data_IF_545602197184
#
_entry.id   IF_545602197184
#
_cell.length_a   1.000
_cell.length_b   1.000
_cell.length_c   1.000
_cell.angle_alpha   90.00
_cell.angle_beta   90.00
_cell.angle_gamma   90.00
#
_symmetry.space_group_name_H-M   'P 1'
#
loop_
_entity.id
_entity.type
_entity.pdbx_description
1 polymer ?
#
# COMPACT_ATOMS: atom_id res chain seq x y z
N UNK A 1 36.63 43.28 -58.70
CA UNK A 1 36.19 42.06 -58.77
C UNK A 1 36.53 41.31 -57.58
N UNK A 2 35.99 39.93 -57.99
CA UNK A 2 34.98 39.58 -56.85
C UNK A 2 35.81 37.95 -56.08
N UNK A 3 35.47 37.43 -54.98
CA UNK A 3 35.02 36.19 -54.45
C UNK A 3 34.98 36.61 -52.77
N UNK A 4 34.60 35.52 -51.83
CA UNK A 4 33.32 34.20 -51.90
C UNK A 4 33.64 33.99 -50.60
N UNK A 5 32.03 34.24 -49.47
CA UNK A 5 31.85 32.92 -49.19
C UNK A 5 32.33 32.57 -47.97
N UNK A 6 32.09 32.58 -46.73
CA UNK A 6 30.95 31.29 -45.98
C UNK A 6 30.80 31.80 -44.72
N UNK A 7 29.13 31.71 -44.60
CA UNK A 7 28.57 31.42 -42.99
C UNK A 7 29.05 30.04 -43.05
N UNK A 8 29.54 29.63 -41.86
CA UNK A 8 29.60 28.78 -40.63
C UNK A 8 29.08 28.73 -39.58
N UNK A 9 27.41 28.87 -39.63
CA UNK A 9 26.69 28.85 -38.16
C UNK A 9 27.20 27.24 -37.39
N UNK A 10 27.82 27.37 -36.18
CA UNK A 10 28.31 26.71 -35.37
C UNK A 10 27.10 26.46 -34.53
N UNK A 11 25.92 25.53 -35.09
CA UNK A 11 25.32 24.69 -34.04
C UNK A 11 25.38 23.95 -32.72
N UNK A 12 24.88 23.74 -31.51
CA UNK A 12 24.41 22.92 -30.83
C UNK A 12 25.60 22.12 -30.01
N UNK A 13 25.70 22.17 -28.72
CA UNK A 13 26.24 21.03 -28.06
C UNK A 13 25.59 21.34 -26.61
N UNK A 14 24.56 21.74 -26.24
CA UNK A 14 24.28 21.78 -24.43
C UNK A 14 24.09 20.13 -23.97
N UNK A 15 25.43 19.58 -23.82
CA UNK A 15 25.06 17.94 -23.24
C UNK A 15 24.68 18.44 -21.84
N UNK A 16 23.07 18.36 -21.79
CA UNK A 16 22.11 17.86 -20.72
C UNK A 16 22.16 16.46 -19.99
N UNK A 17 23.04 16.77 -18.90
CA UNK A 17 23.43 15.11 -18.03
C UNK A 17 22.04 14.78 -17.67
N UNK A 18 21.71 13.92 -17.86
CA UNK A 18 20.37 12.64 -17.36
C UNK A 18 20.97 12.36 -16.40
N UNK A 19 20.50 12.99 -15.23
CA UNK A 19 20.12 11.98 -13.93
C UNK A 19 19.47 11.47 -13.86
N UNK A 20 19.79 9.64 -14.47
CA UNK A 20 18.33 8.80 -14.13
C UNK A 20 18.45 8.95 -12.63
N UNK A 21 17.24 9.42 -12.26
CA UNK A 21 16.95 9.11 -10.22
C UNK A 21 16.48 7.34 -10.65
N UNK A 22 17.44 6.97 -9.76
CA UNK A 22 17.62 5.49 -9.88
C UNK A 22 15.82 5.27 -9.36
N UNK A 23 14.42 5.27 -9.26
CA UNK A 23 13.49 4.83 -8.56
C UNK A 23 13.91 3.34 -7.72
N UNK A 24 14.27 3.07 -6.50
CA UNK A 24 14.78 2.01 -6.28
C UNK A 24 13.78 0.74 -6.36
N UNK A 25 13.97 0.10 -7.50
CA UNK A 25 13.63 -0.88 -7.83
C UNK A 25 13.64 -2.44 -6.33
N UNK A 26 12.53 -2.61 -5.80
CA UNK A 26 12.63 -3.61 -4.79
C UNK A 26 13.05 -5.04 -5.26
N UNK A 27 14.27 -5.09 -4.82
CA UNK A 27 14.82 -6.55 -5.22
C UNK A 27 14.81 -7.53 -4.62
N UNK A 28 14.53 -8.64 -4.96
CA UNK A 28 14.10 -9.65 -4.07
C UNK A 28 15.69 -10.37 -3.79
N UNK A 29 16.87 -10.32 -4.58
CA UNK A 29 18.18 -10.68 -4.06
C UNK A 29 18.73 -10.07 -3.52
N UNK A 30 18.28 -8.95 -3.25
CA UNK A 30 18.78 -8.04 -1.54
C UNK A 30 17.64 -7.87 -0.53
N UNK A 31 16.89 -8.60 -0.82
CA UNK A 31 15.61 -8.90 0.30
C UNK A 31 15.56 -10.45 1.14
N UNK A 32 16.40 -11.36 -0.10
CA UNK A 32 16.90 -12.36 0.61
C UNK A 32 17.75 -12.31 2.04
N UNK A 33 19.11 -11.16 1.34
CA UNK A 33 20.00 -10.54 2.64
C UNK A 33 19.63 -9.64 3.45
N UNK A 34 18.62 -9.14 3.67
CA UNK A 34 17.59 -8.36 4.51
C UNK A 34 17.20 -9.34 5.25
N UNK A 35 16.33 -10.41 4.64
CA UNK A 35 16.40 -11.79 5.69
C UNK A 35 16.55 -12.43 6.52
N UNK A 36 17.98 -12.19 6.28
CA UNK A 36 18.75 -12.74 7.36
C UNK A 36 18.62 -11.86 8.52
N UNK A 37 18.06 -10.81 9.21
CA UNK A 37 17.34 -10.41 9.88
C UNK A 37 16.70 -10.99 10.72
N UNK A 38 15.77 -11.48 10.30
CA UNK A 38 14.76 -12.09 10.60
C UNK A 38 14.61 -13.50 10.92
N UNK A 39 15.92 -14.16 9.93
CA UNK A 39 15.89 -15.71 10.72
C UNK A 39 15.67 -16.81 11.82
N UNK A 40 16.77 -15.53 12.64
CA UNK A 40 16.56 -15.83 14.43
C UNK A 40 14.89 -15.95 14.71
N UNK A 41 13.80 -15.52 13.84
CA UNK A 41 12.65 -15.48 14.77
C UNK A 41 12.17 -15.92 13.63
N UNK A 42 11.65 -16.40 12.44
CA UNK A 42 11.07 -16.27 11.63
C UNK A 42 11.55 -17.40 10.53
N UNK A 43 10.75 -18.30 10.19
CA UNK A 43 11.00 -19.10 8.52
C UNK A 43 10.31 -18.75 7.20
N UNK A 44 10.60 -18.91 5.92
CA UNK A 44 9.89 -19.04 4.78
C UNK A 44 10.42 -19.90 4.27
N UNK A 45 9.30 -20.48 3.45
CA UNK A 45 9.55 -21.94 2.40
C UNK A 45 9.19 -23.12 2.84
N UNK A 46 9.57 -24.10 2.32
CA UNK A 46 9.63 -25.71 2.21
C UNK A 46 9.73 -25.99 3.97
N UNK A 47 8.92 -26.80 4.37
CA UNK A 47 9.44 -26.82 5.62
C UNK A 47 9.58 -26.14 6.84
N UNK A 48 9.38 -25.18 6.31
CA UNK A 48 9.18 -23.84 7.45
C UNK A 48 8.42 -24.20 9.04
N UNK A 49 8.95 -23.90 10.16
CA UNK A 49 8.22 -24.54 11.37
C UNK A 49 8.17 -22.75 12.27
N UNK A 50 7.46 -22.95 12.81
CA UNK A 50 7.17 -21.52 14.37
C UNK A 50 8.61 -21.84 14.68
N UNK A 51 8.76 -20.85 15.12
CA UNK A 51 9.99 -20.37 15.90
C UNK A 51 9.30 -19.43 16.98
N UNK A 52 10.49 -18.23 17.15
CA UNK A 52 10.17 -17.15 18.07
C UNK A 52 8.83 -16.03 17.48
N UNK A 53 9.03 -16.20 15.98
CA UNK A 53 7.71 -15.90 15.57
C UNK A 53 7.42 -16.54 14.71
N UNK A 54 5.68 -16.48 14.15
CA UNK A 54 5.48 -17.47 13.15
C UNK A 54 5.90 -17.60 11.79
N UNK A 55 5.69 -18.84 11.16
CA UNK A 55 6.20 -18.81 9.73
C UNK A 55 5.27 -17.65 8.90
N UNK A 56 6.68 -17.49 7.77
CA UNK A 56 5.92 -15.82 7.03
C UNK A 56 5.66 -16.65 5.73
N UNK A 57 5.38 -17.42 5.35
CA UNK A 57 5.48 -18.18 4.21
C UNK A 57 3.73 -18.04 4.11
N UNK A 58 3.57 -17.58 2.60
CA UNK A 58 1.81 -16.83 2.78
C UNK A 58 2.06 -16.17 3.83
N UNK A 59 2.84 -14.79 4.36
CA UNK A 59 2.54 -14.10 5.08
C UNK A 59 1.15 -12.81 4.14
N UNK A 60 1.72 -12.32 2.61
CA UNK A 60 1.19 -11.27 2.26
C UNK A 60 0.07 -11.75 1.44
N UNK A 61 -1.25 -11.17 1.69
CA UNK A 61 -2.09 -11.40 2.02
C UNK A 61 -3.31 -12.29 2.83
N UNK A 62 -2.44 -12.26 4.37
CA UNK A 62 -2.88 -13.58 5.22
C UNK A 62 -4.00 -12.56 6.36
N UNK A 63 -4.84 -12.98 7.03
CA UNK A 63 -5.03 -11.58 8.43
C UNK A 63 -4.00 -12.26 8.85
N UNK A 64 -3.92 -11.30 9.91
CA UNK A 64 -3.03 -10.99 10.86
C UNK A 64 -3.44 -11.53 12.14
N UNK A 65 -2.16 -12.46 12.93
CA UNK A 65 -2.74 -12.81 13.97
C UNK A 65 -3.17 -14.78 14.13
N UNK A 66 -3.15 -15.21 12.27
CA UNK A 66 -3.98 -15.85 12.11
C UNK A 66 -3.21 -17.55 11.59
N UNK A 67 -1.91 -17.34 11.39
CA UNK A 67 -0.93 -18.53 11.34
C UNK A 67 -0.81 -19.27 12.42
N UNK A 68 -1.78 -21.06 11.90
CA UNK A 68 -1.64 -21.87 12.53
C UNK A 68 -0.45 -22.12 13.71
N UNK A 69 -1.21 -23.25 14.61
CA UNK A 69 -0.59 -23.45 16.18
C UNK A 69 1.19 -22.22 16.63
N UNK A 70 0.92 -21.08 16.45
CA UNK A 70 1.51 -19.87 16.44
C UNK A 70 0.58 -19.15 18.07
N UNK A 71 1.59 -18.97 18.80
CA UNK A 71 0.75 -17.91 19.98
C UNK A 71 0.62 -16.65 20.13
N UNK A 72 -0.04 -15.69 19.15
CA UNK A 72 0.09 -14.41 19.28
C UNK A 72 -0.10 -13.53 20.38
N UNK A 73 0.03 -12.23 20.21
CA UNK A 73 -0.02 -10.96 21.52
C UNK A 73 -1.97 -11.15 21.52
N UNK A 74 -2.40 -10.81 22.62
CA UNK A 74 -4.10 -10.21 22.15
C UNK A 74 -4.07 -9.23 21.36
N UNK A 75 -3.12 -8.06 21.31
CA UNK A 75 -3.20 -7.25 20.17
C UNK A 75 -3.04 -7.45 18.56
N UNK A 76 -2.47 -8.34 18.57
CA UNK A 76 -2.33 -8.94 16.90
C UNK A 76 -3.52 -9.54 16.88
N UNK A 77 -4.20 -10.56 17.33
CA UNK A 77 -5.09 -11.12 17.35
C UNK A 77 -6.62 -9.89 17.29
N UNK A 78 -6.42 -9.19 18.08
CA UNK A 78 -7.57 -8.28 17.81
C UNK A 78 -7.39 -7.34 16.59
N UNK A 79 -5.86 -7.12 16.12
CA UNK A 79 -5.81 -6.13 14.74
C UNK A 79 -6.09 -7.69 13.81
N UNK A 80 -5.83 -8.46 13.90
CA UNK A 80 -6.91 -9.50 12.40
C UNK A 80 -8.36 -9.20 12.95
N UNK A 81 -8.98 -9.40 13.94
CA UNK A 81 -10.05 -9.05 13.92
C UNK A 81 -10.99 -8.00 13.86
N UNK A 82 -10.14 -7.01 13.68
CA UNK A 82 -10.35 -5.92 13.34
C UNK A 82 -10.13 -5.17 11.62
N UNK A 83 -10.10 -6.64 11.04
CA UNK A 83 -9.58 -6.16 9.50
C UNK A 83 -8.40 -6.34 9.02
N UNK A 84 -7.74 -6.49 9.81
CA UNK A 84 -5.88 -6.29 9.15
C UNK A 84 -5.53 -7.91 8.90
N UNK A 85 -4.81 -7.27 7.24
CA UNK A 85 -4.55 -8.25 6.29
C UNK A 85 -3.34 -7.57 6.14
N UNK A 86 -2.20 -8.67 5.91
CA UNK A 86 -1.08 -8.13 5.77
C UNK A 86 -0.92 -7.81 3.94
N UNK A 87 -0.64 -6.67 3.45
CA UNK A 87 -0.26 -6.34 2.09
C UNK A 87 0.99 -5.89 2.03
N UNK A 88 1.97 -5.66 1.24
CA UNK A 88 2.84 -4.99 1.47
C UNK A 88 3.08 -3.46 2.22
N UNK A 89 1.57 -2.33 1.83
CA UNK A 89 1.93 -1.30 2.92
C UNK A 89 1.67 -1.51 4.04
N UNK A 90 1.10 -2.37 4.56
CA UNK A 90 0.88 -2.90 6.07
C UNK A 90 2.46 -3.50 6.45
N UNK A 91 2.95 -4.34 6.07
CA UNK A 91 4.24 -4.66 6.07
C UNK A 91 5.23 -3.80 6.21
N UNK A 92 5.30 -2.77 5.47
CA UNK A 92 5.87 -1.77 5.56
C UNK A 92 6.12 -0.62 6.54
N UNK A 93 4.76 -0.37 7.03
CA UNK A 93 4.69 0.67 7.94
C UNK A 93 4.67 -0.40 9.73
N UNK A 94 4.38 -1.76 9.33
CA UNK A 94 4.78 -2.55 10.73
C UNK A 94 5.76 -3.05 11.00
N UNK A 95 6.44 -3.17 10.19
CA UNK A 95 8.32 -2.96 9.89
C UNK A 95 9.19 -2.15 10.85
N UNK A 96 8.66 -0.74 10.02
CA UNK A 96 8.81 0.37 10.61
C UNK A 96 9.10 0.26 12.23
N UNK A 97 7.67 -0.01 12.73
CA UNK A 97 7.59 -0.15 14.20
C UNK A 97 6.40 -0.71 14.41
N UNK A 98 6.62 -2.36 15.39
CA UNK A 98 5.68 -3.40 14.94
C UNK A 98 4.40 -2.94 16.60
N UNK A 99 5.13 -2.52 17.33
CA UNK A 99 4.56 -1.70 18.64
C UNK A 99 3.48 -0.18 18.11
N UNK A 100 4.21 0.78 17.64
CA UNK A 100 3.82 1.44 17.21
C UNK A 100 2.43 1.68 16.26
N UNK A 101 2.56 0.61 15.11
CA UNK A 101 1.83 0.41 14.13
C UNK A 101 0.75 -0.44 14.23
N UNK A 102 0.80 -1.08 15.86
CA UNK A 102 -0.55 -1.82 16.57
C UNK A 102 -1.16 -0.99 17.43
N UNK A 103 -0.50 0.33 17.93
CA UNK A 103 -1.42 0.93 19.14
C UNK A 103 -2.32 1.96 18.23
N UNK A 104 -1.85 2.38 17.14
CA UNK A 104 -2.06 3.30 15.90
C UNK A 104 -3.58 2.44 14.91
N UNK A 105 -3.19 1.50 14.44
CA UNK A 105 -4.37 0.91 14.02
C UNK A 105 -5.26 0.06 14.83
N UNK A 106 -5.34 0.19 16.13
CA UNK A 106 -6.51 -0.31 17.02
C UNK A 106 -6.67 1.04 17.79
N UNK A 107 -6.07 2.02 17.83
CA UNK A 107 -6.31 3.28 18.41
C UNK A 107 -6.38 3.04 20.08
N UNK A 108 -5.60 2.12 20.25
CA UNK A 108 -5.16 1.99 21.58
C UNK A 108 -3.77 1.46 21.96
N UNK A 109 -3.64 2.92 23.21
CA UNK A 109 -2.08 2.58 23.54
C UNK A 109 -1.60 2.18 24.84
N UNK A 110 -2.42 0.92 25.06
CA UNK A 110 -2.30 -0.18 25.59
C UNK A 110 -1.95 -1.30 24.96
N UNK A 111 -1.84 -1.15 23.45
CA UNK A 111 -1.81 -2.74 22.71
C UNK A 111 0.05 -2.57 22.87
N UNK A 112 0.20 -3.98 22.70
CA UNK A 112 1.59 -4.90 22.73
C UNK A 112 2.01 -5.56 21.52
N UNK A 113 2.94 -5.54 20.93
CA UNK A 113 3.31 -6.21 20.16
C UNK A 113 4.67 -6.98 21.04
N UNK A 114 4.49 -8.34 20.29
CA UNK A 114 5.38 -9.03 20.78
C UNK A 114 6.76 -8.74 20.13
N UNK A 115 7.04 -8.59 18.91
CA UNK A 115 8.28 -8.64 17.99
C UNK A 115 8.79 -7.26 18.51
N UNK A 116 10.08 -7.00 18.89
CA UNK A 116 10.12 -5.68 19.12
C UNK A 116 11.86 -5.21 18.50
N UNK A 117 11.91 -6.23 17.25
CA UNK A 117 12.44 -5.20 16.19
C UNK A 117 11.89 -4.75 15.48
N UNK A 118 12.91 -3.65 14.60
CA UNK A 118 12.34 -2.81 14.02
C UNK A 118 13.08 -2.53 12.56
N UNK A 119 12.70 -2.36 11.62
CA UNK A 119 13.55 -2.57 10.02
C UNK A 119 13.26 -0.70 9.83
N UNK A 120 14.57 0.38 9.89
CA UNK A 120 14.08 1.52 9.86
C UNK A 120 14.28 1.74 8.65
N UNK A 121 15.55 0.97 8.12
CA UNK A 121 16.12 1.42 6.50
C UNK A 121 14.42 1.29 5.41
N UNK A 122 14.13 2.11 4.64
CA UNK A 122 13.08 1.84 4.12
C UNK A 122 13.42 0.71 2.66
N UNK A 123 14.85 1.41 2.27
CA UNK A 123 14.78 0.39 1.02
C UNK A 123 15.02 -1.10 1.38
N UNK A 124 15.72 -1.20 2.56
CA UNK A 124 15.12 -3.00 3.13
C UNK A 124 14.26 -3.03 3.40
N UNK A 125 13.38 -2.73 4.02
CA UNK A 125 12.06 -2.65 4.10
C UNK A 125 11.15 -3.54 3.04
N UNK A 126 11.64 -2.36 1.61
CA UNK A 126 11.19 -2.12 0.43
C UNK A 126 11.41 -3.87 0.05
N UNK A 127 12.77 -4.31 -0.03
CA UNK A 127 13.24 -5.36 -0.69
C UNK A 127 12.89 -6.55 0.56
N UNK A 128 12.47 -6.67 1.42
CA UNK A 128 12.24 -7.92 2.30
C UNK A 128 11.19 -8.04 2.17
N UNK A 129 9.91 -7.42 1.89
CA UNK A 129 8.52 -7.66 1.40
C UNK A 129 8.98 -7.95 0.05
N UNK A 130 9.58 -7.81 -1.15
CA UNK A 130 9.25 -8.32 -2.54
C UNK A 130 10.23 -10.04 -2.11
N UNK A 131 11.20 -9.58 -0.93
CA UNK A 131 11.29 -11.21 -1.05
C UNK A 131 10.37 -12.50 -0.32
N UNK A 132 9.47 -11.28 0.41
CA UNK A 132 8.58 -12.44 0.90
C UNK A 132 7.41 -12.45 0.35
N UNK A 133 7.13 -11.72 -0.27
CA UNK A 133 5.86 -11.77 -2.05
C UNK A 133 6.59 -12.97 -2.80
N UNK A 134 7.73 -13.47 -2.93
CA UNK A 134 7.89 -14.89 -3.26
C UNK A 134 7.69 -15.80 -2.98
N UNK A 135 7.37 -16.29 -1.19
CA UNK A 135 6.95 -16.70 -0.49
C UNK A 135 5.28 -17.46 -0.26
N UNK A 136 4.85 -16.07 -1.06
CA UNK A 136 3.09 -16.04 -1.06
C UNK A 136 2.55 -16.18 -2.59
N UNK A 137 1.52 -16.98 -2.31
CA UNK A 137 0.29 -17.21 -3.53
C UNK A 137 0.30 -15.39 -4.05
N UNK A 138 0.86 -15.33 -5.52
CA UNK A 138 0.42 -14.57 -6.09
C UNK A 138 -1.31 -13.87 -6.95
N UNK A 139 -1.86 -14.88 -6.93
CA UNK A 139 -3.13 -15.36 -7.28
C UNK A 139 -3.86 -16.63 -6.31
N UNK A 140 -4.03 -15.68 -5.00
CA UNK A 140 -5.19 -17.18 -3.83
C UNK A 140 -6.60 -16.66 -5.18
N UNK A 141 -6.51 -17.85 -6.02
CA UNK A 141 -7.82 -18.17 -6.92
C UNK A 141 -8.90 -18.50 -5.75
N UNK A 142 -9.84 -17.32 -6.23
CA UNK A 142 -10.92 -17.65 -5.17
C UNK A 142 -12.21 -18.37 -6.22
N UNK A 143 -11.74 -19.29 -7.00
CA UNK A 143 -12.42 -20.28 -7.80
C UNK A 143 -12.66 -21.43 -6.50
N UNK A 144 -13.71 -20.87 -5.64
CA UNK A 144 -14.49 -22.11 -5.12
C UNK A 144 -15.55 -21.14 -4.03
N UNK A 145 -16.58 -20.19 -3.54
CA UNK A 145 -17.22 -19.63 -2.98
C UNK A 145 -17.76 -18.18 -3.61
N UNK A 146 -18.00 -17.87 -4.61
CA UNK A 146 -18.43 -17.24 -5.74
C UNK A 146 -20.12 -17.81 -5.97
N UNK A 147 -21.09 -18.89 -5.45
CA UNK A 147 -22.20 -19.09 -6.15
C UNK A 147 -23.06 -18.56 -5.07
N UNK A 148 -23.59 -17.62 -5.47
CA UNK A 148 -24.93 -16.98 -4.77
C UNK A 148 -24.71 -15.93 -3.22
N UNK A 149 -24.56 -14.36 -3.86
CA UNK A 149 -24.71 -12.97 -3.62
C UNK A 149 -23.90 -12.03 -4.53
N UNK A 150 -24.60 -11.63 -5.33
CA UNK A 150 -23.61 -10.76 -6.34
C UNK A 150 -23.04 -9.58 -5.48
N UNK A 151 -22.24 -9.86 -6.08
CA UNK A 151 -20.97 -8.38 -6.18
C UNK A 151 -19.84 -8.70 -7.36
N UNK A 152 -19.98 -7.52 -8.25
CA UNK A 152 -19.21 -7.86 -9.40
C UNK A 152 -18.18 -7.79 -9.55
N UNK A 153 -17.35 -8.34 -10.29
CA UNK A 153 -15.64 -8.15 -9.95
C UNK A 153 -15.04 -7.09 -10.23
N UNK A 154 -14.02 -6.41 -8.88
CA UNK A 154 -13.36 -5.45 -9.20
C UNK A 154 -12.88 -5.11 -10.54
N UNK A 155 -13.57 -4.49 -11.52
CA UNK A 155 -13.30 -4.12 -12.73
C UNK A 155 -11.61 -3.32 -12.23
N UNK A 156 -10.59 -3.36 -13.40
CA UNK A 156 -9.35 -2.99 -13.48
C UNK A 156 -9.80 -1.46 -13.48
N UNK A 157 -9.34 -0.28 -12.78
CA UNK A 157 -9.82 0.77 -13.32
C UNK A 157 -9.57 1.36 -14.26
N UNK A 158 -10.28 1.98 -15.03
CA UNK A 158 -9.88 2.87 -16.32
C UNK A 158 -8.63 3.39 -16.16
N UNK A 159 -7.76 3.94 -17.41
CA UNK A 159 -6.72 4.60 -17.37
C UNK A 159 -7.16 5.68 -16.81
N UNK A 160 -8.18 6.63 -17.23
CA UNK A 160 -8.61 7.58 -17.12
C UNK A 160 -9.69 8.13 -15.81
N UNK A 161 -9.37 7.10 -14.93
CA UNK A 161 -10.43 7.30 -13.55
C UNK A 161 -9.57 7.25 -12.61
N UNK A 162 -9.87 8.41 -11.48
CA UNK A 162 -9.44 7.75 -10.11
C UNK A 162 -10.50 7.46 -9.32
N UNK A 163 -10.48 6.45 -8.36
CA UNK A 163 -11.36 5.83 -6.97
C UNK A 163 -10.86 5.86 -6.01
N UNK A 164 -11.90 6.04 -5.11
CA UNK A 164 -11.13 6.13 -3.54
C UNK A 164 -12.55 4.72 -3.26
N UNK A 165 -12.37 3.60 -2.76
CA UNK A 165 -12.76 2.46 -2.33
C UNK A 165 -12.97 2.95 -0.22
N UNK A 166 -14.14 2.68 0.17
CA UNK A 166 -13.79 2.63 1.59
C UNK A 166 -14.25 0.82 1.83
N UNK A 167 -13.13 0.68 2.74
CA UNK A 167 -12.97 -0.93 3.25
C UNK A 167 -12.81 -0.40 4.77
N UNK A 168 -13.04 0.72 5.52
CA UNK A 168 -13.63 0.58 6.64
C UNK A 168 -15.13 0.18 6.80
N UNK A 169 -15.17 -0.44 7.84
CA UNK A 169 -16.62 -0.85 8.12
C UNK A 169 -17.87 0.14 8.70
N UNK A 170 -17.33 1.67 9.01
CA UNK A 170 -17.94 2.79 9.21
C UNK A 170 -17.97 3.24 7.76
N UNK A 171 -19.55 4.26 7.70
CA UNK A 171 -19.90 5.26 6.75
C UNK A 171 -18.44 6.51 6.79
N UNK A 172 -18.09 6.88 6.02
CA UNK A 172 -17.42 7.74 6.14
C UNK A 172 -17.73 8.97 4.62
N UNK A 173 -17.04 10.21 5.03
CA UNK A 173 -17.25 10.52 3.73
C UNK A 173 -15.98 11.46 3.17
N UNK A 174 -16.40 10.93 1.63
CA UNK A 174 -15.14 10.85 0.56
C UNK A 174 -15.14 12.16 0.13
N UNK A 175 -13.99 12.65 -0.88
CA UNK A 175 -13.68 13.55 -1.85
C UNK A 175 -12.73 12.56 -3.00
N UNK A 176 -13.17 13.06 -3.93
CA UNK A 176 -12.23 12.64 -4.76
C UNK A 176 -12.34 13.65 -5.96
N UNK A 177 -10.70 14.20 -6.20
CA UNK A 177 -10.51 15.60 -7.21
C UNK A 177 -8.97 14.96 -8.03
N UNK A 178 -9.04 14.84 -9.47
CA UNK A 178 -8.14 14.99 -10.44
C UNK A 178 -7.72 16.27 -10.84
N UNK A 179 -6.83 16.37 -11.68
CA UNK A 179 -6.53 18.42 -12.29
C UNK A 179 -7.76 17.89 -13.73
N UNK A 180 -8.09 18.97 -14.13
CA UNK A 180 -9.09 18.94 -15.13
C UNK A 180 -10.74 18.20 -15.16
N UNK A 181 -10.53 17.67 -13.86
CA UNK A 181 -11.64 16.76 -13.38
C UNK A 181 -12.79 17.50 -12.70
N UNK A 182 -13.99 17.41 -12.84
CA UNK A 182 -15.11 17.55 -11.72
C UNK A 182 -14.79 17.20 -10.11
N UNK A 183 -14.51 17.49 -8.99
CA UNK A 183 -14.33 17.38 -7.70
C UNK A 183 -16.02 16.56 -7.31
N UNK A 184 -15.35 15.28 -6.82
CA UNK A 184 -16.97 14.20 -6.50
C UNK A 184 -16.56 14.35 -5.39
N UNK A 185 -17.76 14.16 -4.53
CA UNK A 185 -17.85 14.03 -3.09
C UNK A 185 -18.91 13.00 -2.46
N UNK A 186 -18.85 12.15 -1.49
CA UNK A 186 -20.05 11.45 -0.70
C UNK A 186 -19.69 10.72 -0.12
N UNK A 187 -20.85 10.25 0.73
CA UNK A 187 -20.87 9.46 1.73
C UNK A 187 -20.56 7.77 1.54
N UNK A 188 -19.66 7.41 1.70
CA UNK A 188 -19.69 5.80 1.49
C UNK A 188 -19.52 4.76 2.45
N UNK A 189 -20.75 3.71 2.50
CA UNK A 189 -20.57 2.67 3.26
C UNK A 189 -19.38 1.50 3.25
N UNK A 190 -19.35 0.38 3.61
CA UNK A 190 -18.63 -0.26 4.08
C UNK A 190 -18.48 -0.69 2.26
N UNK A 191 -16.85 -0.99 1.43
CA UNK A 191 -17.10 -1.70 0.35
C UNK A 191 -17.44 -0.51 -0.90
N UNK A 192 -18.36 0.63 -0.37
CA UNK A 192 -18.68 1.87 -1.26
C UNK A 192 -17.44 2.42 -2.47
N UNK A 193 -17.85 2.71 -3.29
CA UNK A 193 -16.67 3.86 -4.28
C UNK A 193 -17.24 4.63 -4.83
N UNK A 194 -16.38 5.68 -4.97
CA UNK A 194 -16.48 7.00 -5.34
C UNK A 194 -15.78 7.03 -6.62
N UNK A 195 -15.71 7.67 -7.74
CA UNK A 195 -14.57 8.09 -8.74
C UNK A 195 -14.97 9.24 -9.22
N UNK A 196 -13.73 10.10 -9.84
CA UNK A 196 -13.62 11.09 -11.16
C UNK A 196 -12.60 10.62 -12.45
N UNK A 197 -13.23 11.22 -13.22
CA UNK A 197 -12.93 10.99 -14.65
C UNK A 197 -11.60 12.26 -15.23
N UNK A 198 -10.08 11.70 -15.53
CA UNK A 198 -9.42 12.36 -15.84
C UNK A 198 -8.38 11.88 -17.07
N UNK A 199 -7.33 13.03 -17.66
CA UNK A 199 -6.77 12.42 -18.61
C UNK A 199 -5.85 11.62 -18.06
N UNK A 200 -5.37 10.50 -18.93
CA UNK A 200 -4.12 9.82 -18.29
C UNK A 200 -3.27 10.48 -18.05
N UNK A 201 -2.34 9.54 -17.37
CA UNK A 201 -0.90 10.40 -16.81
C UNK A 201 -1.08 11.67 -16.02
N UNK A 202 -2.11 12.16 -15.70
CA UNK A 202 -2.43 12.91 -14.48
C UNK A 202 -2.22 12.36 -13.38
N UNK A 203 -2.41 13.02 -12.01
CA UNK A 203 -2.60 12.81 -10.97
C UNK A 203 -3.57 13.43 -9.65
N UNK A 204 -4.40 12.62 -9.04
CA UNK A 204 -4.90 13.55 -8.03
C UNK A 204 -5.19 13.26 -6.54
N UNK A 205 -6.29 13.70 -6.02
CA UNK A 205 -6.18 13.60 -4.17
C UNK A 205 -7.49 12.48 -4.12
N UNK A 206 -7.59 11.78 -3.41
CA UNK A 206 -8.44 11.10 -2.56
C UNK A 206 -8.40 10.98 -1.13
N UNK A 207 -9.37 12.23 -0.39
CA UNK A 207 -9.40 12.28 0.84
C UNK A 207 -11.13 11.81 1.38
N UNK A 208 -10.44 11.34 2.74
CA UNK A 208 -11.58 11.03 3.55
C UNK A 208 -11.98 11.70 4.97
N UNK A 209 -12.89 11.88 5.56
CA UNK A 209 -13.58 12.61 6.56
C UNK A 209 -14.80 11.79 7.04
N UNK A 210 -14.65 11.99 8.50
CA UNK A 210 -16.08 11.94 9.66
C UNK A 210 -17.18 12.39 8.84
N UNK A 211 -17.04 13.73 8.73
CA UNK A 211 -18.34 14.09 8.39
C UNK A 211 -17.81 15.24 6.93
N UNK A 212 -19.35 15.38 6.10
CA UNK A 212 -19.47 16.91 5.33
C UNK A 212 -18.86 17.83 5.53
N UNK A 213 -18.62 18.41 6.81
CA UNK A 213 -18.03 19.68 7.20
C UNK A 213 -17.13 19.46 7.82
N UNK A 214 -16.98 18.07 7.78
CA UNK A 214 -15.34 18.31 9.46
C UNK A 214 -13.99 19.23 8.45
N UNK A 215 -13.70 20.45 8.79
CA UNK A 215 -12.36 20.77 8.55
C UNK A 215 -11.35 20.41 8.15
N UNK A 216 -11.01 18.98 8.80
CA UNK A 216 -9.37 18.39 8.72
C UNK A 216 -10.38 17.05 8.24
N UNK A 217 -9.56 16.29 7.26
CA UNK A 217 -9.42 14.84 7.06
C UNK A 217 -8.04 14.37 6.37
N UNK A 218 -8.31 13.17 6.00
CA UNK A 218 -7.07 12.75 5.47
C UNK A 218 -7.35 12.59 3.94
N UNK A 219 -5.81 12.53 3.34
CA UNK A 219 -5.68 12.82 1.71
C UNK A 219 -4.56 12.01 1.45
N UNK A 220 -4.42 11.61 -0.05
CA UNK A 220 -3.45 10.92 -0.79
C UNK A 220 -3.62 11.14 -1.36
N UNK A 221 -2.57 11.42 -2.08
CA UNK A 221 -2.12 11.50 -3.75
C UNK A 221 -1.88 10.54 -4.26
N UNK A 222 -2.81 9.96 -5.75
CA UNK A 222 -2.93 8.76 -6.50
C UNK A 222 -2.74 9.04 -8.23
N UNK A 223 -1.92 8.23 -8.53
CA UNK A 223 -2.19 8.40 -10.15
C UNK A 223 -3.64 8.57 -10.59
N UNK A 224 -3.99 8.94 -11.72
CA UNK A 224 -5.03 8.53 -12.23
C UNK A 224 -4.66 7.39 -13.30
N UNK A 225 -5.91 6.32 -12.90
CA UNK A 225 -5.65 5.06 -13.42
C UNK A 225 -5.50 4.13 -11.87
N UNK A 226 -6.04 4.23 -10.70
CA UNK A 226 -6.12 3.75 -9.84
C UNK A 226 -7.04 3.87 -8.96
N UNK A 227 -7.55 2.53 -8.00
CA UNK A 227 -8.58 3.12 -6.75
C UNK A 227 -7.85 2.91 -6.06
N UNK A 228 -7.54 4.07 -4.59
CA UNK A 228 -7.23 3.65 -3.60
C UNK A 228 -8.11 3.12 -2.32
N UNK A 229 -7.49 2.58 -1.99
CA UNK A 229 -8.38 1.89 -0.73
C UNK A 229 -8.26 2.26 0.72
N UNK A 230 -9.56 2.97 1.05
CA UNK A 230 -8.88 3.36 2.59
C UNK A 230 -9.62 2.42 3.53
N UNK A 231 -8.22 1.86 4.05
CA UNK A 231 -8.85 0.64 4.86
C UNK A 231 -9.04 0.83 6.30
N UNK A 232 -8.38 1.77 7.03
CA UNK A 232 -9.01 2.60 7.94
C UNK A 232 -8.97 3.62 8.41
N UNK A 233 -9.76 4.76 8.85
CA UNK A 233 -9.87 5.92 8.65
C UNK A 233 -9.57 5.69 10.70
N UNK A 234 -8.57 6.27 11.54
CA UNK A 234 -8.73 6.74 12.78
C UNK A 234 -8.98 8.22 13.54
N UNK A 235 -8.37 8.97 12.23
CA UNK A 235 -8.24 10.37 12.65
C UNK A 235 -7.80 11.61 11.73
N UNK A 236 -7.83 12.44 11.36
CA UNK A 236 -7.14 13.37 9.92
C UNK A 236 -5.84 12.94 9.74
N UNK A 237 -5.22 12.77 10.69
CA UNK A 237 -3.84 12.69 10.47
C UNK A 237 -2.69 11.32 10.17
N UNK A 238 -4.06 10.35 10.57
CA UNK A 238 -3.89 8.66 10.57
C UNK A 238 -5.06 7.85 10.11
N UNK A 239 -4.83 7.57 9.16
CA UNK A 239 -5.40 6.56 8.25
C UNK A 239 -4.96 5.95 7.14
N UNK A 240 -5.04 4.33 7.55
CA UNK A 240 -4.33 2.98 6.69
C UNK A 240 -5.07 3.31 5.21
N UNK A 241 -3.90 3.53 4.23
CA UNK A 241 -4.43 3.13 2.56
C UNK A 241 -4.19 1.43 1.95
N UNK A 242 -4.57 0.77 1.78
CA UNK A 242 -3.55 -0.22 0.43
C UNK A 242 -2.82 0.46 -0.44
N UNK A 243 -1.48 -0.04 -0.85
CA UNK A 243 -0.72 0.28 -1.35
C UNK A 243 -1.21 -0.34 -3.27
N UNK A 244 -1.67 1.31 -4.08
CA UNK A 244 -1.82 0.24 -5.65
C UNK A 244 -0.67 0.78 -6.29
N UNK A 245 0.41 -0.44 -5.78
CA UNK A 245 1.83 0.18 -7.11
C UNK A 245 3.02 -1.36 -6.24
#
# INVERSE_FOLDING_TARGET
>A
MPRSRSLVFGLLGLAGALLAQQAGAQDAEAGERVFRKCQSCHMVGEGAKNRVGPVLTGVIGRKAGSFEDYRYSKSMTQAGEAGLVWDEEALFEYLAGPQDFLQDYLGDDGARAKMRFRLRDEEDRRDVIAYLASFSPQDADTEDEQAQLGSAPARKTAQNTLCVRNADEHQLFFAVEADGAERRTGYLEAGGVLCTTSQPGQSGMVSVFEEADALEGCSRLAPVGTTEVMLRYVDFDRCFWSSNT
#
